data_IF_438123798061
#
_entry.id   IF_438123798061
#
_cell.length_a   1.000
_cell.length_b   1.000
_cell.length_c   1.000
_cell.angle_alpha   90.00
_cell.angle_beta   90.00
_cell.angle_gamma   90.00
#
_symmetry.space_group_name_H-M   'P 1'
#
loop_
_entity.id
_entity.type
_entity.pdbx_description
1 polymer ?
#
# COMPACT_ATOMS: atom_id res chain seq x y z
N UNK A 1 -10.78 47.80 11.61
CA UNK A 1 -10.85 46.07 10.81
C UNK A 1 -12.41 46.10 10.83
N UNK A 2 -13.24 45.73 10.06
CA UNK A 2 -14.62 45.93 10.00
C UNK A 2 -14.77 44.06 10.62
N UNK A 3 -15.69 43.97 11.26
CA UNK A 3 -15.71 42.72 11.87
C UNK A 3 -16.39 41.37 10.69
N UNK A 4 -17.14 41.91 9.66
CA UNK A 4 -16.75 41.15 8.42
C UNK A 4 -15.51 40.80 7.93
N UNK A 5 -15.00 41.85 8.02
CA UNK A 5 -13.34 41.25 6.74
C UNK A 5 -12.74 40.17 7.50
N UNK A 6 -12.54 40.73 8.99
CA UNK A 6 -12.26 39.52 9.73
C UNK A 6 -12.58 38.16 9.64
N UNK A 7 -13.86 37.95 9.73
CA UNK A 7 -14.52 36.70 9.16
C UNK A 7 -14.59 35.84 8.27
N UNK A 8 -14.54 36.57 7.22
CA UNK A 8 -13.75 36.46 5.68
C UNK A 8 -12.48 35.87 5.69
N UNK A 9 -11.47 36.55 6.28
CA UNK A 9 -9.86 36.21 6.70
C UNK A 9 -10.07 35.05 7.02
N UNK A 10 -10.53 34.63 8.22
CA UNK A 10 -10.61 33.40 8.92
C UNK A 10 -11.13 32.15 8.41
N UNK A 11 -12.61 32.02 7.26
CA UNK A 11 -13.14 31.79 6.67
C UNK A 11 -12.07 30.82 5.20
N UNK A 12 -11.27 31.76 4.82
CA UNK A 12 -10.05 31.64 3.71
C UNK A 12 -9.23 30.41 4.27
N UNK A 13 -8.75 31.45 5.46
CA UNK A 13 -7.32 30.42 6.45
C UNK A 13 -7.53 28.59 6.59
N UNK A 14 -9.29 28.97 7.17
CA UNK A 14 -9.85 27.30 7.37
C UNK A 14 -9.61 26.19 6.24
N UNK A 15 -10.53 27.27 5.06
CA UNK A 15 -10.31 26.25 3.63
C UNK A 15 -9.35 25.94 3.42
N UNK A 16 -8.49 26.84 3.14
CA UNK A 16 -7.17 26.87 2.82
C UNK A 16 -6.10 25.29 3.66
N UNK A 17 -6.71 25.33 4.92
CA UNK A 17 -6.21 24.47 6.21
C UNK A 17 -6.85 22.79 5.41
N UNK A 18 -8.01 23.01 5.27
CA UNK A 18 -8.89 21.66 5.26
C UNK A 18 -8.21 21.20 3.75
N UNK A 19 -8.19 21.99 2.97
CA UNK A 19 -7.92 21.48 1.53
C UNK A 19 -6.83 20.94 1.54
N UNK A 20 -5.48 21.86 2.35
CA UNK A 20 -4.19 21.37 2.40
C UNK A 20 -4.02 19.92 3.07
N UNK A 21 -5.28 19.17 3.98
CA UNK A 21 -4.91 18.52 5.28
C UNK A 21 -4.71 17.23 4.65
N UNK A 22 -5.34 16.91 3.47
CA UNK A 22 -4.59 15.09 2.36
C UNK A 22 -3.39 15.58 2.34
N UNK A 23 -2.63 16.13 1.65
CA UNK A 23 -1.62 16.41 1.13
C UNK A 23 -0.50 16.60 2.39
N UNK A 24 -0.67 17.04 3.62
CA UNK A 24 0.04 17.00 4.65
C UNK A 24 0.19 15.80 5.16
N UNK A 25 -0.93 15.16 5.31
CA UNK A 25 -1.28 13.69 5.68
C UNK A 25 -0.65 12.78 4.69
N UNK A 26 -0.55 13.08 3.85
CA UNK A 26 0.34 11.77 2.73
C UNK A 26 1.50 12.31 2.79
N UNK A 27 2.21 12.91 2.89
CA UNK A 27 3.89 13.38 3.39
C UNK A 27 4.14 12.65 4.74
N UNK A 28 3.33 12.71 5.53
CA UNK A 28 3.81 12.38 7.07
C UNK A 28 3.45 10.80 6.98
N UNK A 29 2.40 10.20 6.27
CA UNK A 29 2.23 9.24 5.90
C UNK A 29 3.49 8.38 5.34
N UNK A 30 3.85 9.05 3.96
CA UNK A 30 4.90 8.40 3.13
C UNK A 30 6.29 8.56 3.98
N UNK A 31 6.82 9.51 4.72
CA UNK A 31 7.50 9.39 5.79
C UNK A 31 7.94 8.57 6.83
N UNK A 32 6.53 8.17 7.78
CA UNK A 32 6.37 6.66 8.33
C UNK A 32 6.54 5.55 7.44
N UNK A 33 5.81 5.24 6.36
CA UNK A 33 6.45 3.66 5.63
C UNK A 33 7.78 3.86 5.72
N UNK A 34 8.56 5.15 4.87
CA UNK A 34 9.91 4.97 4.27
C UNK A 34 11.06 4.60 5.91
N UNK A 35 10.44 5.04 7.30
CA UNK A 35 11.00 5.02 8.14
C UNK A 35 10.76 2.96 8.60
N UNK A 36 9.72 2.86 8.60
CA UNK A 36 9.35 1.09 9.40
C UNK A 36 10.17 0.87 8.09
N UNK A 37 10.09 0.58 6.98
CA UNK A 37 11.06 -0.19 6.24
C UNK A 37 12.58 -0.20 6.48
N UNK A 38 12.59 1.14 6.78
CA UNK A 38 14.34 1.13 6.51
C UNK A 38 14.93 0.87 8.23
N UNK A 39 14.32 0.90 9.32
CA UNK A 39 14.25 0.14 10.43
C UNK A 39 14.21 -1.33 10.19
N UNK A 40 13.54 -2.13 9.44
CA UNK A 40 13.19 -3.49 9.08
C UNK A 40 14.72 -3.63 8.52
N UNK A 41 15.02 -3.05 7.56
CA UNK A 41 15.97 -3.30 6.74
C UNK A 41 17.32 -3.23 7.83
N UNK A 42 17.29 -2.18 8.84
CA UNK A 42 18.45 -2.08 9.86
C UNK A 42 18.48 -3.56 10.71
N UNK A 43 17.47 -3.53 10.83
CA UNK A 43 17.52 -4.80 11.58
C UNK A 43 17.97 -6.24 11.49
N UNK A 44 17.26 -6.44 10.05
CA UNK A 44 17.59 -7.73 9.26
C UNK A 44 19.27 -7.30 8.62
N UNK A 45 19.68 -6.32 8.82
CA UNK A 45 21.11 -6.40 8.33
C UNK A 45 22.01 -6.61 9.71
N UNK A 46 21.41 -6.56 10.82
CA UNK A 46 22.09 -6.97 12.05
C UNK A 46 22.31 -8.17 12.23
N UNK A 47 21.24 -9.20 11.52
CA UNK A 47 21.33 -10.57 11.65
C UNK A 47 22.07 -11.30 11.36
N UNK A 48 22.76 -12.50 11.86
CA UNK A 48 23.56 -13.39 11.32
C UNK A 48 22.84 -14.26 10.09
N UNK A 49 23.34 -14.39 8.92
CA UNK A 49 23.01 -15.74 7.94
C UNK A 49 22.16 -16.91 9.08
N UNK A 50 22.73 -17.42 9.42
CA UNK A 50 22.14 -18.68 10.25
C UNK A 50 20.81 -18.06 11.31
N UNK A 51 20.81 -17.27 11.26
CA UNK A 51 19.50 -16.17 12.39
C UNK A 51 18.40 -16.46 11.22
N UNK A 52 19.17 -15.63 9.81
CA UNK A 52 17.93 -15.08 8.67
C UNK A 52 17.32 -16.63 8.27
N UNK A 53 18.65 -17.80 8.29
CA UNK A 53 17.82 -18.86 7.83
C UNK A 53 17.06 -19.78 8.31
N UNK A 54 17.27 -19.45 10.14
CA UNK A 54 16.12 -20.61 10.77
C UNK A 54 14.86 -19.91 10.73
N UNK A 55 14.82 -18.78 10.43
CA UNK A 55 13.85 -18.01 10.49
C UNK A 55 13.28 -18.39 9.19
N UNK A 56 13.48 -18.28 8.01
CA UNK A 56 13.36 -18.74 6.57
C UNK A 56 12.62 -20.38 6.67
N UNK A 57 13.91 -21.25 7.55
CA UNK A 57 13.20 -22.86 7.39
C UNK A 57 11.71 -22.63 8.25
N UNK A 58 11.84 -22.18 9.45
CA UNK A 58 10.47 -21.90 10.30
C UNK A 58 9.57 -22.08 8.97
N UNK A 59 9.35 -20.74 8.43
CA UNK A 59 8.23 -20.06 7.35
C UNK A 59 8.27 -20.74 6.66
N UNK A 60 8.96 -22.01 6.13
CA UNK A 60 8.74 -22.59 4.93
C UNK A 60 7.99 -23.94 5.41
N UNK A 61 8.71 -24.57 6.80
CA UNK A 61 7.58 -25.35 7.14
C UNK A 61 6.38 -25.36 7.21
N UNK A 62 6.19 -23.71 7.87
CA UNK A 62 4.63 -23.33 8.39
C UNK A 62 3.87 -22.97 6.69
N UNK A 63 4.66 -22.86 5.18
CA UNK A 63 3.85 -23.00 3.50
C UNK A 63 3.53 -24.19 3.69
N UNK A 64 4.60 -25.28 3.87
CA UNK A 64 4.03 -26.77 3.81
C UNK A 64 3.54 -27.47 4.15
N UNK A 65 3.26 -27.05 5.70
CA UNK A 65 1.91 -27.42 6.49
C UNK A 65 0.82 -26.70 5.75
N UNK A 66 0.59 -25.44 5.47
CA UNK A 66 -0.53 -25.08 5.43
C UNK A 66 -1.03 -25.59 3.34
N UNK A 67 -0.16 -26.36 2.65
CA UNK A 67 -0.46 -26.76 1.26
C UNK A 67 -1.20 -27.90 1.50
N UNK A 68 -0.72 -28.67 2.09
CA UNK A 68 -0.38 -29.91 2.85
C UNK A 68 -2.40 -29.96 3.66
N UNK A 69 -2.82 -29.24 4.27
CA UNK A 69 -3.40 -29.51 5.05
C UNK A 69 -5.03 -28.71 3.88
N UNK A 70 -4.90 -27.84 2.64
CA UNK A 70 -5.81 -27.72 1.68
C UNK A 70 -5.95 -29.02 1.19
N UNK A 71 -5.37 -30.08 0.73
CA UNK A 71 -5.56 -31.57 0.12
C UNK A 71 -6.63 -32.40 1.02
N UNK A 72 -6.49 -32.31 2.22
CA UNK A 72 -7.04 -32.82 3.26
C UNK A 72 -7.88 -32.59 4.55
N UNK A 73 -8.93 -33.68 5.06
CA UNK A 73 -9.44 -33.21 5.99
C UNK A 73 -8.50 -33.40 7.00
N UNK A 74 -8.28 -32.28 7.95
CA UNK A 74 -7.10 -31.93 8.62
C UNK A 74 -7.59 -32.92 10.26
N UNK A 75 -7.28 -33.97 9.49
CA UNK A 75 -7.39 -34.32 11.28
C UNK A 75 -6.00 -34.55 12.34
N UNK A 76 -6.36 -33.12 13.08
CA UNK A 76 -5.23 -32.38 14.06
C UNK A 76 -3.47 -32.46 14.36
N UNK A 77 -3.75 -33.01 13.10
CA UNK A 77 -1.86 -32.96 12.73
C UNK A 77 -0.41 -32.28 12.49
N UNK A 78 -1.46 -30.78 12.46
CA UNK A 78 -0.33 -29.63 12.34
C UNK A 78 0.45 -29.18 13.65
N UNK A 79 0.31 -30.03 14.85
CA UNK A 79 0.60 -29.82 16.12
C UNK A 79 0.85 -28.16 16.58
N UNK A 80 -0.36 -27.80 15.99
CA UNK A 80 -0.59 -25.69 16.13
C UNK A 80 0.69 -24.75 15.35
N UNK A 81 0.77 -25.62 13.97
CA UNK A 81 1.69 -24.82 13.44
C UNK A 81 1.09 -23.45 12.68
N UNK A 82 -0.49 -24.13 12.57
CA UNK A 82 -1.19 -22.89 11.67
C UNK A 82 -2.04 -22.61 12.63
N UNK A 83 -1.75 -22.35 14.07
CA UNK A 83 -2.51 -21.50 14.82
C UNK A 83 -2.18 -20.17 14.89
N UNK A 84 -3.09 -19.36 15.19
CA UNK A 84 -2.87 -17.50 15.64
C UNK A 84 -1.89 -16.70 15.87
N UNK A 85 -1.32 -18.11 17.10
CA UNK A 85 0.29 -17.90 17.95
C UNK A 85 1.45 -17.99 16.79
N UNK A 86 1.32 -19.53 16.21
CA UNK A 86 2.51 -19.51 15.47
C UNK A 86 2.59 -18.69 14.29
N UNK A 87 1.15 -17.95 13.90
CA UNK A 87 1.74 -17.75 12.39
C UNK A 87 1.78 -15.74 12.58
N UNK A 88 1.53 -15.12 13.95
CA UNK A 88 1.80 -13.97 14.47
C UNK A 88 3.32 -14.25 14.74
N UNK A 89 4.47 -15.33 15.44
CA UNK A 89 5.22 -15.79 15.36
C UNK A 89 6.44 -15.89 14.18
N UNK A 90 5.98 -15.87 12.87
CA UNK A 90 6.55 -16.12 11.57
C UNK A 90 6.85 -14.80 11.13
N UNK A 91 8.57 -14.99 10.74
CA UNK A 91 9.15 -14.06 10.41
C UNK A 91 9.08 -12.58 10.83
N UNK A 92 8.53 -12.99 12.49
CA UNK A 92 8.78 -11.20 13.52
C UNK A 92 10.19 -11.17 13.38
N UNK A 93 10.30 -9.90 13.54
CA UNK A 93 11.89 -9.46 13.31
C UNK A 93 12.13 -8.60 14.61
N UNK A 94 11.01 -7.72 14.97
CA UNK A 94 11.27 -6.65 15.98
C UNK A 94 9.89 -6.35 16.85
N UNK A 95 9.58 -5.90 17.60
CA UNK A 95 8.47 -4.84 18.30
C UNK A 95 7.93 -4.07 17.07
N UNK A 96 7.93 -3.85 16.08
CA UNK A 96 7.37 -3.04 15.07
C UNK A 96 6.16 -3.69 14.22
N UNK A 97 6.67 -5.42 14.64
CA UNK A 97 5.91 -6.40 13.56
C UNK A 97 5.78 -6.57 12.13
N UNK A 98 6.89 -5.55 11.35
CA UNK A 98 6.88 -6.04 10.06
C UNK A 98 7.70 -7.07 9.78
N UNK A 99 6.91 -7.79 8.85
CA UNK A 99 7.72 -9.11 8.15
C UNK A 99 8.44 -9.03 6.92
N UNK A 100 8.23 -7.63 6.42
CA UNK A 100 9.09 -7.59 4.74
C UNK A 100 8.79 -6.34 4.56
N UNK A 101 8.69 -6.09 3.23
CA UNK A 101 8.36 -5.01 2.20
C UNK A 101 7.79 -5.18 0.71
N UNK A 102 7.36 -4.06 0.79
CA UNK A 102 6.69 -4.26 -0.97
C UNK A 102 7.28 -3.53 -1.72
N UNK A 103 7.68 -3.70 -2.96
CA UNK A 103 7.86 -2.36 -3.72
C UNK A 103 7.56 -2.30 -5.06
N UNK A 104 6.71 -1.20 -5.97
CA UNK A 104 6.01 -1.02 -6.94
C UNK A 104 6.22 -0.26 -7.86
N UNK A 105 7.62 -0.51 -8.51
CA UNK A 105 8.24 0.64 -8.63
C UNK A 105 7.43 2.01 -9.85
N UNK A 106 6.29 0.97 -10.39
CA UNK A 106 5.73 1.82 -11.60
C UNK A 106 4.81 2.77 -11.49
N UNK A 107 3.55 2.46 -10.13
CA UNK A 107 2.84 3.28 -9.28
C UNK A 107 3.60 3.90 -7.61
N UNK A 108 4.68 4.02 -7.94
CA UNK A 108 5.44 4.49 -6.98
C UNK A 108 5.14 3.92 -5.55
N UNK A 109 5.28 2.78 -5.22
CA UNK A 109 4.66 2.16 -3.96
C UNK A 109 5.93 1.40 -3.52
N UNK A 110 6.41 1.92 -2.04
CA UNK A 110 7.17 1.59 -0.94
C UNK A 110 6.20 0.90 0.17
N UNK A 111 5.93 -0.01 0.85
CA UNK A 111 5.45 -0.55 1.92
C UNK A 111 6.00 -1.20 2.66
N UNK A 112 5.76 -1.04 4.13
CA UNK A 112 5.95 -1.74 4.62
C UNK A 112 4.68 -3.61 4.85
N UNK A 113 5.32 -4.55 5.16
CA UNK A 113 4.15 -5.65 5.35
C UNK A 113 4.10 -6.34 7.16
N UNK A 114 2.94 -6.35 7.16
CA UNK A 114 2.46 -6.79 8.44
C UNK A 114 2.20 -7.89 8.49
N UNK A 115 1.63 -8.58 9.36
CA UNK A 115 0.60 -9.77 9.78
C UNK A 115 -0.97 -9.14 10.27
N UNK A 116 -1.99 -10.22 9.28
CA UNK A 116 -3.08 -9.94 9.15
C UNK A 116 -3.70 -8.34 8.57
N UNK A 117 -4.76 -8.40 8.48
CA UNK A 117 -5.61 -7.43 7.77
C UNK A 117 -6.36 -6.73 8.51
N UNK A 118 -6.43 -6.35 9.66
CA UNK A 118 -7.19 -5.80 10.61
C UNK A 118 -6.86 -3.92 10.29
N UNK A 119 -7.84 -3.51 10.53
CA UNK A 119 -7.74 -1.64 10.43
C UNK A 119 -7.08 -0.99 10.64
N UNK A 120 -6.39 -1.46 11.81
CA UNK A 120 -5.07 -0.93 12.32
C UNK A 120 -3.29 -1.38 11.68
N UNK A 121 -3.43 -2.64 11.25
CA UNK A 121 -2.63 -2.46 9.95
C UNK A 121 -2.54 -2.27 8.95
N UNK A 122 -3.95 -2.14 8.15
CA UNK A 122 -4.21 -1.77 7.09
C UNK A 122 -3.95 0.22 6.76
N UNK A 123 -3.73 0.66 7.98
CA UNK A 123 -3.92 2.10 8.24
C UNK A 123 -2.76 2.53 8.32
N UNK A 124 -1.40 1.38 8.29
CA UNK A 124 0.13 2.13 8.30
C UNK A 124 1.22 1.16 7.29
N UNK A 125 0.18 -0.19 6.66
CA UNK A 125 0.94 -0.25 5.87
C UNK A 125 0.24 -1.28 4.95
N UNK A 126 1.14 -2.98 4.42
CA UNK A 126 0.08 -3.55 3.68
C UNK A 126 0.25 -4.84 4.55
N UNK A 127 -1.23 -5.70 4.30
CA UNK A 127 -1.47 -6.27 5.38
C UNK A 127 -1.12 -7.85 4.81
N UNK A 128 -0.64 -9.02 5.49
CA UNK A 128 -0.31 -10.37 4.84
C UNK A 128 -1.91 -11.08 5.60
N UNK A 129 -2.66 -11.80 4.45
CA UNK A 129 -3.62 -11.93 4.98
C UNK A 129 -3.62 -13.82 5.46
N UNK A 130 -3.77 -13.54 6.73
CA UNK A 130 -3.87 -15.18 7.69
C UNK A 130 -4.66 -16.14 6.32
N UNK A 131 -4.32 -17.27 7.06
CA UNK A 131 -4.59 -18.56 6.02
C UNK A 131 -4.22 -17.94 4.56
N UNK A 132 -3.22 -17.66 4.14
CA UNK A 132 -2.56 -17.68 2.78
C UNK A 132 -1.20 -17.78 2.89
N UNK A 133 -0.22 -18.85 2.03
CA UNK A 133 1.26 -18.75 2.59
C UNK A 133 2.42 -17.72 2.66
N UNK A 134 2.86 -17.58 4.06
CA UNK A 134 3.72 -16.67 4.13
C UNK A 134 4.58 -16.43 2.82
N UNK A 135 5.22 -14.80 2.53
CA UNK A 135 5.77 -13.84 1.02
C UNK A 135 7.07 -14.49 1.06
N UNK A 136 7.25 -15.89 1.79
CA UNK A 136 8.91 -16.37 1.78
C UNK A 136 8.86 -16.67 -0.56
N UNK A 137 8.21 -16.80 -1.01
CA UNK A 137 8.63 -17.45 -2.12
C UNK A 137 8.18 -18.98 -1.93
N UNK A 138 8.50 -19.58 -2.90
CA UNK A 138 8.89 -20.95 -3.00
C UNK A 138 7.72 -22.04 -3.83
N UNK A 139 7.55 -22.97 -4.08
CA UNK A 139 6.89 -24.08 -4.46
C UNK A 139 5.60 -24.28 -3.73
N UNK A 140 4.53 -24.49 -4.45
CA UNK A 140 3.36 -24.42 -3.96
C UNK A 140 2.68 -23.45 -2.41
N UNK A 141 3.15 -22.42 -3.45
CA UNK A 141 2.73 -21.18 -2.21
C UNK A 141 2.36 -20.14 -3.03
N UNK A 142 0.82 -19.26 -2.09
CA UNK A 142 -0.13 -18.18 -2.76
C UNK A 142 0.26 -17.30 -1.30
N UNK A 143 0.72 -16.34 -1.95
CA UNK A 143 0.70 -15.02 -0.47
C UNK A 143 -0.41 -14.18 -1.27
N UNK A 144 -0.89 -13.54 -0.16
CA UNK A 144 -2.12 -12.63 -0.17
C UNK A 144 -1.91 -11.73 0.53
N UNK A 145 -1.61 -10.53 -0.27
CA UNK A 145 -1.27 -8.88 0.32
C UNK A 145 -2.26 -7.88 0.04
N UNK A 146 -2.90 -7.72 1.47
CA UNK A 146 -4.00 -6.21 1.30
C UNK A 146 -3.39 -5.14 1.83
N UNK A 147 -3.77 -4.16 0.93
CA UNK A 147 -3.71 -2.74 0.84
C UNK A 147 -4.96 -1.94 0.71
N UNK A 148 -5.25 -0.68 2.11
CA UNK A 148 -6.47 0.14 1.47
C UNK A 148 -6.07 1.02 0.25
N UNK A 149 -7.50 1.04 -0.21
CA UNK A 149 -7.62 2.26 -1.54
C UNK A 149 -8.39 3.40 -1.41
N UNK A 150 -7.83 4.61 -1.39
CA UNK A 150 -8.67 5.88 -1.52
C UNK A 150 -8.84 6.64 -0.05
N UNK A 151 -8.08 6.13 1.46
CA UNK A 151 -7.94 6.58 2.46
C UNK A 151 -7.01 7.84 1.90
N UNK A 152 -7.93 8.86 2.50
CA UNK A 152 -7.53 10.49 2.34
C UNK A 152 -6.02 10.78 2.70
N UNK A 153 -4.83 10.99 2.20
CA UNK A 153 -3.59 10.89 2.92
C UNK A 153 -2.68 10.07 2.79
N UNK A 154 -2.91 9.03 2.00
CA UNK A 154 -2.34 7.75 2.16
C UNK A 154 -2.49 7.02 0.71
N UNK A 155 -1.13 6.91 0.14
CA UNK A 155 -0.86 6.05 -1.22
C UNK A 155 -1.51 4.51 -1.45
N UNK A 156 -0.84 4.19 -0.38
CA UNK A 156 -0.97 2.48 0.23
C UNK A 156 -1.29 1.84 -1.50
N UNK A 157 -2.37 1.16 -1.83
CA UNK A 157 -2.71 0.24 -2.98
C UNK A 157 -3.48 1.55 -3.82
N UNK A 158 -3.82 2.67 -3.85
CA UNK A 158 -4.74 3.32 -4.26
C UNK A 158 -4.31 3.18 -5.73
N UNK A 159 -3.30 3.11 -6.41
CA UNK A 159 -2.58 3.24 -7.92
C UNK A 159 -2.89 1.59 -8.38
N UNK A 160 -3.02 0.64 -7.88
CA UNK A 160 -3.04 -0.63 -8.01
C UNK A 160 -3.67 -0.95 -9.10
N UNK A 161 -5.06 -0.08 -9.67
CA UNK A 161 -5.49 -0.37 -10.81
C UNK A 161 -4.68 0.16 -12.16
N UNK A 162 -3.50 1.07 -11.80
CA UNK A 162 -2.82 1.29 -12.88
C UNK A 162 -1.76 0.29 -13.81
N UNK A 163 -1.64 -1.18 -12.63
CA UNK A 163 -0.70 -2.37 -12.92
C UNK A 163 -1.28 -2.73 -14.13
N UNK A 164 -1.02 -3.72 -15.13
CA UNK A 164 -0.76 -4.28 -16.03
C UNK A 164 -0.27 -5.64 -16.10
N UNK A 165 -0.83 -7.07 -16.76
CA UNK A 165 -0.20 -7.87 -17.17
C UNK A 165 1.56 -7.68 -17.87
N UNK A 166 2.14 -7.96 -17.26
CA UNK A 166 4.09 -8.00 -17.69
C UNK A 166 4.41 -6.62 -16.82
N UNK A 167 4.03 -6.20 -16.02
CA UNK A 167 4.46 -5.24 -14.85
C UNK A 167 5.75 -6.30 -14.07
N UNK A 168 6.44 -5.67 -12.74
CA UNK A 168 6.90 -6.40 -12.15
C UNK A 168 6.51 -5.49 -10.40
N UNK A 169 6.40 -6.57 -9.73
CA UNK A 169 6.76 -6.17 -8.21
C UNK A 169 7.50 -7.17 -7.53
N UNK A 170 7.99 -6.36 -6.43
CA UNK A 170 9.15 -6.94 -5.35
C UNK A 170 8.83 -6.63 -4.05
N UNK A 171 8.94 -7.85 -3.58
CA UNK A 171 9.06 -8.22 -1.79
C UNK A 171 10.51 -8.40 -1.41
N UNK A 172 10.90 -7.65 -0.19
CA UNK A 172 12.07 -7.70 0.43
C UNK A 172 11.91 -8.59 1.38
N UNK A 173 12.45 -9.74 1.63
CA UNK A 173 11.83 -10.53 2.83
C UNK A 173 13.57 -11.36 3.24
N UNK A 174 14.04 -10.71 4.77
CA UNK A 174 15.35 -11.19 5.09
C UNK A 174 16.02 -10.67 4.38
N UNK A 175 15.95 -9.86 3.78
CA UNK A 175 17.25 -8.93 2.77
C UNK A 175 17.38 -9.73 1.42
N UNK A 176 16.29 -10.71 1.25
CA UNK A 176 16.23 -11.46 -0.09
C UNK A 176 15.27 -10.58 -0.84
N UNK A 177 15.70 -10.25 -1.98
CA UNK A 177 14.64 -9.55 -3.03
C UNK A 177 14.20 -10.46 -3.95
N UNK A 178 12.65 -10.57 -3.68
CA UNK A 178 11.95 -11.88 -4.40
C UNK A 178 10.85 -10.80 -5.46
N UNK A 179 11.93 -11.50 -6.81
CA UNK A 179 10.43 -10.49 -7.96
C UNK A 179 9.50 -11.41 -8.49
N UNK A 180 8.25 -10.50 -8.98
CA UNK A 180 7.21 -10.65 -9.25
C UNK A 180 6.48 -10.65 -10.56
N UNK A 181 5.91 -11.18 -11.37
CA UNK A 181 5.54 -10.53 -12.92
C UNK A 181 4.30 -10.90 -13.12
N UNK A 182 3.51 -9.47 -13.16
CA UNK A 182 1.66 -9.85 -12.99
C UNK A 182 1.48 -10.31 -14.57
N UNK A 183 1.07 -11.73 -14.29
CA UNK A 183 0.21 -12.35 -15.25
C UNK A 183 -1.30 -12.57 -15.52
N UNK A 184 -2.28 -11.77 -14.23
CA UNK A 184 -3.59 -12.16 -13.88
C UNK A 184 -3.92 -10.46 -13.46
N UNK A 185 -4.73 -9.92 -14.21
CA UNK A 185 -5.96 -9.00 -13.49
C UNK A 185 -7.31 -9.66 -13.38
N UNK A 186 -8.03 -9.77 -11.81
CA UNK A 186 -9.32 -9.97 -11.95
C UNK A 186 -9.84 -9.09 -10.57
N UNK A 187 -11.18 -8.55 -10.76
CA UNK A 187 -12.36 -8.10 -10.25
C UNK A 187 -13.39 -9.01 -9.54
N UNK A 188 -13.00 -9.49 -8.23
CA UNK A 188 -13.92 -10.12 -7.43
C UNK A 188 -14.97 -9.64 -6.30
N UNK A 189 -16.25 -10.12 -6.21
CA UNK A 189 -17.33 -10.24 -4.69
C UNK A 189 -15.67 -10.23 -3.74
N UNK A 190 -16.31 -9.51 -2.47
CA UNK A 190 -15.25 -10.01 -1.69
C UNK A 190 -14.72 -11.61 -1.32
N UNK A 191 -16.48 -12.29 -1.18
CA UNK A 191 -16.27 -13.58 -1.01
C UNK A 191 -15.33 -14.52 -2.01
N UNK A 192 -15.82 -14.38 -3.20
CA UNK A 192 -14.68 -14.75 -4.09
C UNK A 192 -13.08 -14.86 -4.31
N UNK A 193 -13.25 -13.31 -3.55
CA UNK A 193 -11.80 -13.10 -3.36
C UNK A 193 -10.70 -13.93 -2.44
N UNK A 194 -11.60 -13.87 -1.82
CA UNK A 194 -11.14 -14.72 -0.16
C UNK A 194 -11.38 -16.16 -0.61
N UNK A 195 -12.11 -16.54 -1.38
CA UNK A 195 -11.65 -18.13 -2.19
C UNK A 195 -10.43 -18.12 -2.72
N UNK A 196 -10.26 -17.18 -3.38
CA UNK A 196 -9.29 -17.07 -4.45
C UNK A 196 -7.93 -16.83 -4.08
N UNK A 197 -7.61 -16.31 -3.37
CA UNK A 197 -6.46 -16.30 -2.34
C UNK A 197 -5.90 -17.42 -1.71
N UNK A 198 -7.18 -17.80 -1.48
CA UNK A 198 -6.86 -19.22 -0.29
C UNK A 198 -6.25 -20.33 -1.05
N UNK A 199 -6.39 -20.58 -2.37
CA UNK A 199 -6.41 -21.82 -2.61
C UNK A 199 -4.63 -21.83 -3.56
N UNK A 200 -4.27 -22.80 -3.29
CA UNK A 200 -2.39 -23.12 -3.35
C UNK A 200 -2.49 -23.85 -4.21
N UNK A 201 -2.15 -23.41 -5.99
CA UNK A 201 -1.68 -24.17 -7.13
C UNK A 201 -0.36 -24.76 -6.86
N UNK A 202 -0.48 -26.09 -7.33
CA UNK A 202 0.76 -27.18 -6.92
C UNK A 202 1.91 -26.79 -8.27
N UNK A 203 3.14 -26.58 -7.55
CA UNK A 203 4.07 -26.19 -8.61
C UNK A 203 4.07 -24.54 -8.83
N UNK A 204 3.40 -23.97 -7.64
CA UNK A 204 3.40 -22.20 -8.15
C UNK A 204 3.87 -21.39 -7.09
N UNK A 205 4.79 -20.35 -7.56
CA UNK A 205 4.73 -19.53 -6.60
C UNK A 205 4.28 -18.45 -6.91
N UNK A 206 3.45 -18.01 -6.32
CA UNK A 206 2.34 -16.51 -6.92
C UNK A 206 2.42 -15.59 -5.65
N UNK A 207 1.92 -14.37 -5.96
CA UNK A 207 1.11 -13.46 -4.78
C UNK A 207 0.40 -12.61 -4.95
N UNK A 208 -0.80 -12.73 -4.81
CA UNK A 208 -1.91 -12.05 -5.14
C UNK A 208 -2.01 -10.56 -3.76
N UNK A 209 -2.09 -8.90 -4.60
CA UNK A 209 -2.07 -7.81 -4.18
C UNK A 209 -3.74 -8.01 -4.34
N UNK A 210 -4.18 -7.48 -2.92
CA UNK A 210 -5.64 -6.80 -2.92
C UNK A 210 -6.00 -6.01 -2.47
N UNK A 211 -7.17 -4.96 -3.81
CA UNK A 211 -7.69 -3.70 -2.79
C UNK A 211 -8.74 -3.68 -3.45
N UNK A 212 -9.67 -2.97 -2.91
CA UNK A 212 -10.86 -2.30 -3.00
C UNK A 212 -10.86 -1.61 -4.02
N UNK A 213 -12.13 -1.98 -4.96
CA UNK A 213 -12.60 -1.50 -6.09
C UNK A 213 -14.31 -0.96 -5.94
N UNK A 214 -14.78 -0.60 -7.06
CA UNK A 214 -14.33 0.90 -7.55
C UNK A 214 -14.32 1.67 -6.51
N UNK A 215 -13.14 2.72 -6.92
CA UNK A 215 -12.72 3.74 -6.05
C UNK A 215 -13.49 4.56 -5.30
N UNK A 216 -13.72 4.48 -4.16
CA UNK A 216 -15.00 4.70 -3.19
C UNK A 216 -16.23 4.46 -3.02
N UNK A 217 -16.77 3.51 -3.57
CA UNK A 217 -17.56 2.54 -3.50
C UNK A 217 -17.47 1.32 -2.88
N UNK A 218 -15.91 0.30 -3.16
CA UNK A 218 -15.36 -0.80 -2.60
C UNK A 218 -16.05 -1.42 -2.42
N UNK A 219 -17.12 -1.62 -3.10
CA UNK A 219 -17.79 -2.43 -3.40
C UNK A 219 -17.39 -4.16 -3.91
N UNK A 220 -16.72 -4.25 -4.75
CA UNK A 220 -15.67 -5.54 -4.74
C UNK A 220 -14.03 -5.01 -4.22
N UNK A 221 -13.35 -6.33 -4.81
CA UNK A 221 -12.03 -6.47 -4.50
C UNK A 221 -11.38 -6.74 -5.80
N UNK A 222 -9.93 -5.71 -6.65
CA UNK A 222 -9.39 -5.91 -7.65
C UNK A 222 -8.40 -6.58 -6.82
N UNK A 223 -7.87 -7.80 -8.02
CA UNK A 223 -7.10 -8.79 -7.22
C UNK A 223 -5.73 -8.91 -8.86
N UNK A 224 -4.96 -8.31 -8.08
CA UNK A 224 -3.81 -8.33 -8.95
C UNK A 224 -2.53 -9.70 -8.84
N UNK A 225 -2.39 -10.54 -9.58
CA UNK A 225 -1.67 -11.97 -9.54
C UNK A 225 -0.54 -11.84 -10.08
N UNK A 226 0.57 -12.14 -9.58
CA UNK A 226 2.17 -12.06 -9.95
C UNK A 226 2.48 -13.40 -9.38
N UNK A 227 3.42 -13.85 -10.91
CA UNK A 227 4.22 -15.44 -10.79
C UNK A 227 5.89 -15.05 -10.41
N UNK A 228 6.49 -15.38 -9.86
CA UNK A 228 7.93 -15.75 -9.59
C UNK A 228 8.73 -15.69 -10.36
N UNK A 229 9.52 -14.45 -10.52
CA UNK A 229 10.67 -14.36 -11.82
C UNK A 229 12.08 -14.15 -11.37
N UNK A 230 13.07 -14.60 -11.86
CA UNK A 230 14.47 -14.46 -11.62
C UNK A 230 14.26 -12.90 -11.53
N UNK A 231 15.43 -12.27 -10.27
CA UNK A 231 15.28 -10.82 -9.84
C UNK A 231 16.67 -9.96 -10.94
N UNK A 232 16.73 -9.55 -11.51
CA UNK A 232 17.52 -8.55 -12.12
C UNK A 232 17.09 -7.57 -12.30
N UNK A 233 18.79 -6.82 -11.51
CA UNK A 233 18.89 -5.31 -11.45
C UNK A 233 18.42 -4.37 -12.45
N UNK A 234 18.96 -4.89 -13.49
CA UNK A 234 19.06 -3.86 -14.70
C UNK A 234 17.69 -3.62 -15.17
N UNK A 235 16.41 -4.40 -15.00
CA UNK A 235 15.19 -4.92 -15.00
C UNK A 235 14.68 -3.49 -14.11
N UNK A 236 15.12 -3.91 -13.07
CA UNK A 236 14.39 -3.13 -11.85
C UNK A 236 14.89 -1.47 -12.41
N UNK A 237 16.37 -1.23 -12.10
CA UNK A 237 16.24 0.27 -12.35
C UNK A 237 15.67 0.28 -14.15
N UNK A 238 15.46 -0.51 -14.91
CA UNK A 238 14.51 0.36 -16.19
C UNK A 238 13.48 0.57 -16.26
N UNK A 239 12.73 0.02 -14.41
CA UNK A 239 11.05 0.49 -14.94
C UNK A 239 10.50 2.26 -14.59
N UNK A 240 9.90 2.40 -15.90
CA UNK A 240 9.86 3.92 -15.76
C UNK A 240 7.93 3.70 -14.55
N UNK A 241 8.30 5.18 -13.91
CA UNK A 241 6.87 4.90 -12.96
C UNK A 241 6.03 6.07 -13.66
N UNK A 242 5.06 5.58 -13.56
CA UNK A 242 3.72 5.93 -14.42
C UNK A 242 3.50 7.76 -13.26
N UNK A 243 2.82 8.74 -14.18
CA UNK A 243 2.57 10.03 -13.92
C UNK A 243 1.56 9.98 -12.72
N UNK A 244 1.51 10.50 -11.91
CA UNK A 244 0.05 10.65 -11.56
C UNK A 244 -1.23 10.72 -11.96
N UNK A 245 -2.08 10.02 -11.32
CA UNK A 245 -3.76 10.21 -12.56
C UNK A 245 -4.09 11.94 -12.24
N UNK A 246 -4.95 12.04 -13.08
CA UNK A 246 -5.42 13.49 -13.41
C UNK A 246 -6.21 13.51 -12.40
N UNK A 247 -6.68 13.06 -11.62
CA UNK A 247 -7.50 12.49 -9.88
C UNK A 247 -6.63 13.23 -8.96
N UNK A 248 -5.14 12.38 -9.14
CA UNK A 248 -4.49 13.14 -7.93
C UNK A 248 -4.00 14.64 -8.82
N UNK A 249 -3.49 14.85 -9.84
CA UNK A 249 -3.16 15.96 -9.77
C UNK A 249 -3.82 17.16 -9.82
N UNK A 250 -5.65 16.78 -9.76
CA UNK A 250 -6.42 17.82 -9.57
C UNK A 250 -6.74 17.75 -7.68
N UNK A 251 -6.56 17.13 -7.21
CA UNK A 251 -6.49 17.36 -5.39
C UNK A 251 -5.63 18.08 -5.69
N UNK A 252 -4.19 17.33 -5.73
CA UNK A 252 -2.98 18.70 -5.03
C UNK A 252 -2.96 19.84 -5.87
N UNK A 253 -3.26 20.05 -6.70
CA UNK A 253 -4.07 21.58 -7.46
C UNK A 253 -4.43 22.27 -6.52
N UNK A 254 -5.71 21.41 -5.87
CA UNK A 254 -7.27 22.03 -5.39
C UNK A 254 -6.71 23.55 -4.10
N UNK A 255 -6.02 23.41 -3.49
CA UNK A 255 -5.75 24.45 -2.37
C UNK A 255 -4.85 25.57 -3.19
N UNK A 256 -3.88 25.54 -3.88
CA UNK A 256 -3.33 26.08 -5.04
C UNK A 256 -4.06 27.09 -5.72
N UNK A 257 -5.46 26.51 -7.18
CA UNK A 257 -6.55 27.21 -7.50
C UNK A 257 -7.46 27.98 -6.29
N UNK A 258 -7.39 27.64 -5.25
CA UNK A 258 -8.41 28.45 -4.36
C UNK A 258 -7.52 29.60 -3.98
N UNK A 259 -6.53 29.84 -3.82
CA UNK A 259 -5.29 30.64 -3.11
C UNK A 259 -5.33 31.73 -4.76
N UNK A 260 -4.88 31.24 -5.77
CA UNK A 260 -5.33 31.65 -7.22
C UNK A 260 -6.74 32.77 -7.37
N UNK A 261 -8.01 31.99 -6.56
CA UNK A 261 -9.31 32.65 -6.88
C UNK A 261 -9.13 33.75 -6.03
N UNK A 262 -9.14 33.14 -4.62
CA UNK A 262 -9.04 34.31 -3.96
C UNK A 262 -8.15 35.63 -4.19
N UNK A 263 -6.61 35.44 -4.80
CA UNK A 263 -6.24 37.16 -5.27
C UNK A 263 -7.05 37.31 -6.10
N UNK A 264 -7.60 36.54 -7.33
CA UNK A 264 -8.07 37.37 -8.47
C UNK A 264 -9.32 37.85 -8.16
N UNK A 265 -10.15 37.62 -6.89
CA UNK A 265 -11.07 37.77 -6.53
C UNK A 265 -10.86 40.03 -5.54
N UNK A 266 -9.70 39.31 -5.15
CA UNK A 266 -8.87 40.97 -4.00
C UNK A 266 -8.76 41.98 -5.24
N UNK A 267 -8.16 41.29 -6.26
CA UNK A 267 -7.82 42.24 -7.59
C UNK A 267 -8.46 43.11 -8.56
N UNK A 268 -9.62 42.01 -8.69
CA UNK A 268 -11.15 42.86 -8.97
C UNK A 268 -11.76 43.62 -8.04
N UNK A 269 -11.92 43.59 -6.58
CA UNK A 269 -12.31 44.66 -5.57
C UNK A 269 -11.83 45.64 -5.63
N UNK A 270 -10.63 45.66 -5.55
CA UNK A 270 -9.70 46.67 -5.49
C UNK A 270 -9.15 47.73 -6.85
N UNK A 271 -9.40 47.13 -7.86
CA UNK A 271 -9.89 47.16 -9.19
C UNK A 271 -11.33 48.63 -9.38
N UNK A 272 -12.24 47.83 -8.84
CA UNK A 272 -14.07 48.30 -8.52
C UNK A 272 -13.60 49.60 -7.51
N UNK A 273 -13.14 49.46 -6.57
CA UNK A 273 -13.06 50.86 -5.60
C UNK A 273 -11.99 51.80 -6.06
N UNK A 274 -11.30 51.05 -7.17
CA UNK A 274 -10.65 53.05 -7.58
C UNK A 274 -11.43 53.51 -9.03
N UNK A 275 -11.54 52.39 -9.64
CA UNK A 275 -12.85 52.85 -10.66
C UNK A 275 -14.01 54.05 -9.91
N UNK A 276 -14.53 53.38 -8.91
CA UNK A 276 -15.74 53.83 -7.80
C UNK A 276 -15.20 55.06 -8.11
N UNK A 277 -13.94 55.45 -7.32
CA UNK A 277 -13.21 56.50 -6.38
C UNK A 277 -13.04 57.83 -7.62
N UNK A 278 -12.55 56.95 -8.92
CA UNK A 278 -12.25 58.64 -10.43
C UNK A 278 -13.61 58.48 -10.92
N UNK A 279 -14.80 58.15 -10.74
CA UNK A 279 -16.15 58.37 -11.39
C UNK A 279 -16.70 60.06 -10.26
N UNK A 280 -16.39 60.24 -8.70
CA UNK A 280 -16.80 60.73 -7.94
C UNK A 280 -15.71 62.15 -8.08
N UNK A 281 -14.69 62.54 -8.74
CA UNK A 281 -13.64 63.34 -8.70
C UNK A 281 -14.37 63.89 -10.46
#
# INVERSE_FOLDING_TARGET
MSRKGWITKVAYVAGFLLLSYPLINSFHSTASYKEAVSDYSEEVASKSEEEKQTILDNARQYNDVLFQSQGAIVDNADNGILSDDSYNGQLLQSDTGVMGSIEIPKIDVDLPIFHGTGDDVLSVGVGHQEGTSLPIGGENTHSCLTGHRGVPGSSLFTRLDEISEGDLFFLDILGDTLAYKVYDIQVFTPDEAAEFVTKIGPGKDIVSLVTCTPYGLNTHRLVVTGERVPYEKATYEGIQKSIPSWRELLFMALPFILVAIIVVLKIKDRREEKNAKKDVV
#
